data_IF_400063573934
#
_entry.id   IF_400063573934
#
_cell.length_a   1.000
_cell.length_b   1.000
_cell.length_c   1.000
_cell.angle_alpha   90.00
_cell.angle_beta   90.00
_cell.angle_gamma   90.00
#
_symmetry.space_group_name_H-M   'P 1'
#
loop_
_entity.id
_entity.type
_entity.pdbx_description
1 polymer ?
#
# COMPACT_ATOMS: atom_id res chain seq x y z
N UNK A 1 -5.82 -26.77 32.46
CA UNK A 1 -5.61 -25.84 30.99
C UNK A 1 -6.34 -24.76 30.66
N UNK A 2 -5.96 -23.69 31.20
CA UNK A 2 -6.75 -22.34 30.83
C UNK A 2 -6.52 -21.87 29.74
N UNK A 3 -7.38 -21.89 28.72
CA UNK A 3 -7.16 -21.28 27.50
C UNK A 3 -7.39 -19.59 27.30
N UNK A 4 -6.06 -19.13 27.69
CA UNK A 4 -6.93 -17.50 27.53
C UNK A 4 -7.63 -17.39 26.58
N UNK A 5 -8.66 -16.22 26.51
CA UNK A 5 -9.02 -15.57 25.30
C UNK A 5 -7.68 -14.54 25.32
N UNK A 6 -7.27 -14.99 23.76
CA UNK A 6 -5.95 -14.09 23.28
C UNK A 6 -7.22 -12.86 22.88
N UNK A 7 -7.66 -11.78 23.51
CA UNK A 7 -7.93 -10.37 22.98
C UNK A 7 -7.10 -10.33 21.66
N UNK A 8 -8.37 -9.50 20.53
CA UNK A 8 -7.63 -9.17 19.33
C UNK A 8 -6.92 -8.26 19.60
N UNK A 9 -6.17 -7.95 18.70
CA UNK A 9 -5.12 -6.67 18.70
C UNK A 9 -6.00 -5.03 18.92
N UNK A 10 -5.40 -4.67 19.69
CA UNK A 10 -6.49 -3.26 19.29
C UNK A 10 -6.04 -2.63 18.15
N UNK A 11 -6.37 -2.28 17.27
CA UNK A 11 -6.39 -1.27 15.80
C UNK A 11 -5.71 -0.40 16.29
N UNK A 12 -5.10 0.97 15.77
CA UNK A 12 -4.90 2.25 16.29
C UNK A 12 -4.98 2.93 14.95
N UNK A 13 -6.17 4.18 14.33
CA UNK A 13 -5.99 4.97 13.36
C UNK A 13 -5.24 5.57 12.87
N UNK A 14 -4.80 5.83 12.19
CA UNK A 14 -3.84 6.81 11.22
C UNK A 14 -4.06 7.30 10.33
N UNK A 15 -3.55 8.70 9.99
CA UNK A 15 -4.27 9.88 8.31
C UNK A 15 -2.80 10.65 8.41
N UNK A 16 -2.45 10.62 6.90
CA UNK A 16 -1.48 10.95 6.63
C UNK A 16 -2.06 11.57 5.24
N UNK A 17 -1.06 12.99 5.02
CA UNK A 17 -1.36 13.89 4.21
C UNK A 17 -0.12 14.03 3.32
N UNK A 18 0.13 13.79 1.80
CA UNK A 18 1.06 14.23 1.15
C UNK A 18 0.89 14.91 -0.25
N UNK A 19 1.40 16.15 0.08
CA UNK A 19 1.23 17.23 -0.91
C UNK A 19 2.26 17.08 -2.34
N UNK A 20 1.64 17.44 -3.46
CA UNK A 20 2.90 17.55 -4.41
C UNK A 20 3.13 19.13 -4.22
N UNK A 21 4.35 19.32 -3.70
CA UNK A 21 4.69 20.87 -4.31
C UNK A 21 5.56 20.94 -5.19
N UNK A 22 6.16 20.10 -6.00
CA UNK A 22 7.21 20.57 -7.55
C UNK A 22 6.13 21.10 -8.19
N UNK A 23 6.42 21.36 -9.46
CA UNK A 23 6.16 21.53 -10.61
C UNK A 23 5.79 20.54 -11.39
N UNK A 24 6.07 19.23 -11.18
CA UNK A 24 5.85 18.19 -12.19
C UNK A 24 4.96 17.21 -11.50
N UNK A 25 4.45 16.31 -12.04
CA UNK A 25 3.57 15.34 -11.64
C UNK A 25 4.86 14.26 -11.00
N UNK A 26 4.05 13.91 -9.97
CA UNK A 26 4.68 12.59 -9.08
C UNK A 26 4.20 11.07 -9.24
N UNK A 27 5.17 10.28 -10.14
CA UNK A 27 3.79 8.81 -10.20
C UNK A 27 3.99 8.02 -8.63
N UNK A 28 2.99 7.59 -7.99
CA UNK A 28 2.34 7.18 -6.93
C UNK A 28 2.50 5.33 -7.45
N UNK A 29 3.47 4.63 -6.17
CA UNK A 29 3.29 2.93 -6.56
C UNK A 29 2.68 3.10 -4.69
N UNK A 30 1.86 1.95 -5.02
CA UNK A 30 1.17 1.18 -3.68
C UNK A 30 1.69 -0.30 -3.40
N UNK A 31 2.93 -0.77 -3.00
CA UNK A 31 2.96 -1.84 -2.63
C UNK A 31 2.11 -2.68 -2.28
N UNK A 32 1.97 -3.97 -3.16
CA UNK A 32 0.85 -5.35 -3.10
C UNK A 32 -0.08 -4.78 -3.92
N UNK A 33 -0.29 -3.55 -4.79
CA UNK A 33 -0.73 -3.57 -6.07
C UNK A 33 -0.50 -2.97 -7.31
N UNK A 34 -0.81 -3.48 -8.13
CA UNK A 34 -0.02 -3.51 -9.71
C UNK A 34 -1.11 -1.48 -10.23
N UNK A 35 -1.86 -1.31 -9.29
CA UNK A 35 -2.30 0.14 -9.56
C UNK A 35 -1.51 1.14 -9.16
N UNK A 36 -1.12 1.91 -10.57
CA UNK A 36 0.06 3.40 -10.10
C UNK A 36 -1.29 4.60 -10.67
N UNK A 37 -0.91 5.30 -9.04
CA UNK A 37 -1.18 6.79 -9.32
C UNK A 37 -0.70 7.92 -9.65
N UNK A 38 -1.27 9.21 -10.18
CA UNK A 38 -0.63 10.47 -10.43
C UNK A 38 -0.79 11.17 -9.55
N UNK A 39 -0.36 12.09 -8.99
CA UNK A 39 -0.04 13.74 -7.90
C UNK A 39 0.11 14.54 -8.95
N UNK A 40 -0.40 15.35 -9.04
CA UNK A 40 -0.59 16.72 -10.11
C UNK A 40 0.21 17.95 -9.07
N UNK A 41 0.71 18.49 -9.54
CA UNK A 41 0.87 19.91 -8.74
C UNK A 41 -0.15 20.35 -8.68
N UNK A 42 -0.18 20.25 -6.73
CA UNK A 42 -0.67 21.07 -6.13
C UNK A 42 -1.59 19.88 -5.26
N UNK A 43 -2.19 18.82 -5.92
CA UNK A 43 -2.87 17.75 -5.57
C UNK A 43 -2.54 17.14 -4.50
N UNK A 44 -3.58 16.60 -3.49
CA UNK A 44 -3.44 15.40 -2.03
C UNK A 44 -3.45 14.55 -2.16
N UNK A 45 -2.75 13.35 -1.65
CA UNK A 45 -2.67 12.23 -0.99
C UNK A 45 -2.68 12.00 0.41
N UNK A 46 -4.03 11.48 0.58
CA UNK A 46 -4.25 10.89 2.00
C UNK A 46 -4.54 9.62 1.84
N UNK A 47 -3.56 8.70 3.18
CA UNK A 47 -3.83 7.65 3.70
C UNK A 47 -3.74 7.42 4.74
N UNK A 48 -4.55 6.61 4.77
CA UNK A 48 -5.57 6.50 6.18
C UNK A 48 -5.34 4.94 6.26
N UNK A 49 -4.45 4.63 7.53
CA UNK A 49 -3.99 3.51 8.11
C UNK A 49 -4.74 3.01 9.33
N UNK A 50 -4.88 1.57 9.55
CA UNK A 50 -5.85 0.99 10.62
C UNK A 50 -4.31 -0.36 11.32
N UNK A 51 -3.70 -0.17 11.96
CA UNK A 51 -2.80 -0.84 12.08
C UNK A 51 -2.37 -1.31 13.74
N UNK A 52 -2.08 -2.39 14.05
CA UNK A 52 -1.89 -2.76 15.63
C UNK A 52 -0.77 -2.30 16.29
N UNK A 53 0.44 -1.38 15.56
CA UNK A 53 1.34 -0.62 15.94
C UNK A 53 1.32 0.62 15.97
N UNK A 54 0.94 1.55 17.37
CA UNK A 54 0.79 2.71 16.97
C UNK A 54 1.60 3.39 16.08
N UNK A 55 3.25 3.33 16.14
CA UNK A 55 4.12 3.75 15.49
C UNK A 55 4.98 3.13 13.83
N UNK A 56 3.56 1.92 13.47
CA UNK A 56 3.71 1.73 12.18
C UNK A 56 2.52 1.04 11.63
N UNK A 57 2.74 0.57 10.72
CA UNK A 57 1.49 0.17 9.44
C UNK A 57 1.60 0.75 7.84
N UNK A 58 2.53 1.57 7.68
CA UNK A 58 3.37 1.64 6.34
C UNK A 58 4.60 2.97 6.14
N UNK A 59 4.92 2.58 5.41
CA UNK A 59 6.57 3.16 5.13
C UNK A 59 6.12 4.22 3.69
N UNK A 60 6.42 5.39 3.67
CA UNK A 60 6.39 6.16 2.29
C UNK A 60 8.31 6.93 1.83
N UNK A 61 8.57 5.92 1.02
CA UNK A 61 9.92 6.27 0.75
C UNK A 61 9.19 7.12 -0.56
N UNK A 62 10.10 8.54 -1.16
CA UNK A 62 10.46 9.20 -2.08
C UNK A 62 11.47 9.05 -2.95
N UNK A 63 11.09 9.09 -4.51
CA UNK A 63 12.10 8.98 -5.19
C UNK A 63 12.14 10.39 -6.42
N UNK A 64 13.26 10.43 -7.16
CA UNK A 64 12.85 11.59 -8.04
C UNK A 64 11.58 11.10 -8.78
N UNK A 65 10.68 12.05 -9.17
CA UNK A 65 9.64 11.60 -10.04
C UNK A 65 8.13 10.59 -9.49
N UNK A 66 8.98 9.97 -8.31
CA UNK A 66 8.11 9.41 -7.71
C UNK A 66 7.61 9.55 -6.41
N UNK A 67 6.82 8.58 -5.81
CA UNK A 67 6.58 8.04 -3.93
C UNK A 67 5.86 6.47 -4.58
N UNK A 68 6.67 5.82 -3.41
CA UNK A 68 6.28 4.53 -3.00
C UNK A 68 5.84 4.29 -1.80
N UNK A 69 5.07 3.59 -1.15
CA UNK A 69 3.86 2.90 -0.14
C UNK A 69 4.41 1.88 0.34
N UNK A 70 4.93 1.66 1.05
CA UNK A 70 5.33 0.22 1.88
C UNK A 70 4.28 -0.10 2.60
N UNK A 71 2.78 -0.91 2.54
CA UNK A 71 2.60 -1.56 4.35
C UNK A 71 4.00 -2.19 5.07
N UNK A 72 3.22 -2.23 6.32
CA UNK A 72 4.07 -2.83 6.97
C UNK A 72 3.96 -3.67 6.65
N UNK A 73 5.47 -4.57 6.89
CA UNK A 73 5.44 -6.44 6.08
C UNK A 73 5.66 -7.16 7.32
N UNK A 74 5.56 -6.56 8.73
CA UNK A 74 5.78 -7.45 9.87
C UNK A 74 4.36 -7.86 10.53
N UNK A 75 2.86 -7.67 9.57
CA UNK A 75 2.02 -7.83 9.66
C UNK A 75 1.46 -8.72 8.90
N UNK A 76 1.87 -10.01 9.08
CA UNK A 76 0.93 -11.40 8.71
C UNK A 76 -0.35 -11.74 8.67
N UNK A 77 -1.53 -10.83 8.71
CA UNK A 77 -2.93 -10.31 9.36
C UNK A 77 -3.14 -9.62 8.13
N UNK A 78 -3.30 -10.24 6.51
CA UNK A 78 -3.54 -9.65 5.33
C UNK A 78 -3.78 -8.27 5.31
N UNK A 79 -2.86 -7.38 4.27
CA UNK A 79 -3.25 -5.93 4.06
C UNK A 79 -4.30 -5.75 3.33
N UNK A 80 -5.34 -5.32 3.51
CA UNK A 80 -6.18 -4.65 2.10
C UNK A 80 -6.24 -3.15 1.91
N UNK A 81 -5.92 -2.77 0.82
CA UNK A 81 -5.24 -1.72 -0.10
C UNK A 81 -6.71 -1.08 -0.70
N UNK A 82 -7.43 -0.12 -0.64
CA UNK A 82 -8.66 0.41 -0.93
C UNK A 82 -9.50 -0.50 -1.46
N UNK A 83 -9.92 -1.23 -0.52
CA UNK A 83 -11.14 -2.36 -0.13
C UNK A 83 -11.10 -3.69 -0.71
N UNK A 84 -9.46 -4.08 -1.03
CA UNK A 84 -8.92 -5.03 -1.73
C UNK A 84 -8.09 -5.50 -1.25
N UNK A 85 -7.64 -6.84 -0.74
CA UNK A 85 -6.85 -7.60 -0.39
C UNK A 85 -5.65 -7.30 -1.54
N UNK A 86 -4.67 -6.56 -0.54
CA UNK A 86 -3.42 -6.54 -1.39
C UNK A 86 -2.70 -7.69 -1.18
N UNK A 87 -2.29 -8.04 -2.65
CA UNK A 87 -1.36 -9.14 -2.92
C UNK A 87 -0.01 -8.85 -3.58
N UNK A 88 1.25 -8.89 -2.77
CA UNK A 88 2.42 -8.98 -3.41
C UNK A 88 2.68 -8.99 -4.63
N UNK A 89 2.94 -7.88 -4.75
CA UNK A 89 3.72 -7.99 -6.62
C UNK A 89 4.73 -7.44 -6.65
N UNK A 90 6.02 -8.57 -6.65
CA UNK A 90 7.13 -8.31 -7.10
C UNK A 90 7.62 -7.78 -8.64
N UNK A 91 6.57 -8.08 -9.38
CA UNK A 91 7.17 -7.95 -10.70
C UNK A 91 7.10 -6.71 -11.26
N UNK A 92 5.83 -5.71 -10.37
CA UNK A 92 5.66 -4.10 -10.93
C UNK A 92 7.15 -3.37 -10.12
N UNK A 93 7.76 -2.89 -11.43
CA UNK A 93 9.07 -2.14 -10.70
C UNK A 93 8.93 -0.91 -9.96
N UNK A 94 9.53 -0.36 -9.19
CA UNK A 94 9.72 0.86 -8.41
C UNK A 94 9.76 2.16 -9.27
N UNK A 95 9.01 3.27 -8.47
CA UNK A 95 9.23 4.54 -9.66
C UNK A 95 10.38 4.73 -9.73
N UNK A 96 11.71 4.54 -9.01
CA UNK A 96 12.71 5.05 -9.72
C UNK A 96 13.87 3.70 -10.65
N UNK A 97 12.72 2.29 -10.71
CA UNK A 97 13.45 1.80 -11.80
C UNK A 97 13.49 1.88 -13.16
N UNK A 98 14.67 2.34 -13.62
CA UNK A 98 15.54 3.37 -14.65
C UNK A 98 14.34 2.49 -15.76
N UNK A 99 14.26 3.49 -16.65
CA UNK A 99 13.12 3.09 -17.95
C UNK A 99 14.55 2.33 -18.82
N UNK A 100 14.66 1.33 -18.76
CA UNK A 100 15.41 0.00 -19.44
C UNK A 100 14.45 -0.63 -20.66
N UNK A 101 14.39 0.09 -21.60
CA UNK A 101 13.48 -0.03 -23.02
C UNK A 101 13.05 -1.46 -22.88
N UNK A 102 11.48 -1.43 -23.12
CA UNK A 102 10.68 -2.75 -23.72
C UNK A 102 11.01 -3.95 -23.70
N UNK A 103 10.91 -4.69 -22.38
CA UNK A 103 10.61 -6.54 -22.83
C UNK A 103 8.98 -6.89 -22.58
N UNK A 104 8.47 -7.75 -23.78
CA UNK A 104 7.33 -7.50 -23.24
C UNK A 104 7.04 -7.91 -21.80
N UNK A 105 6.30 -7.73 -21.63
CA UNK A 105 5.35 -8.39 -20.15
C UNK A 105 4.88 -9.77 -20.16
N UNK A 106 5.46 -10.35 -19.87
CA UNK A 106 4.96 -11.72 -20.48
C UNK A 106 4.27 -11.73 -18.89
N UNK A 107 2.73 -11.64 -18.96
CA UNK A 107 1.81 -11.93 -17.92
C UNK A 107 1.80 -13.17 -17.13
N UNK A 108 2.14 -13.06 -15.77
CA UNK A 108 2.19 -14.12 -15.25
C UNK A 108 0.57 -14.75 -14.70
N UNK A 109 0.78 -16.19 -15.30
CA UNK A 109 -0.40 -16.46 -14.55
C UNK A 109 -0.55 -16.77 -13.00
N UNK A 110 -1.63 -15.76 -12.83
CA UNK A 110 -2.35 -15.38 -11.37
C UNK A 110 -2.86 -16.74 -10.84
N UNK A 111 -1.70 -17.59 -10.02
CA UNK A 111 -2.70 -18.22 -8.81
C UNK A 111 -3.28 -17.83 -8.06
N UNK A 112 -4.50 -18.03 -8.46
CA UNK A 112 -5.77 -17.92 -7.27
C UNK A 112 -5.75 -18.08 -5.72
N UNK A 113 -5.05 -17.78 -5.15
CA UNK A 113 -4.49 -17.91 -3.88
C UNK A 113 -6.33 -18.47 -3.83
N UNK A 114 -6.53 -19.16 -3.10
CA UNK A 114 -7.93 -19.66 -2.06
C UNK A 114 -8.14 -19.03 -0.86
N UNK A 115 -9.33 -18.50 -0.91
CA UNK A 115 -9.50 -17.60 0.20
C UNK A 115 -10.30 -18.77 1.29
N UNK A 116 -9.28 -18.84 2.61
CA UNK A 116 -9.56 -19.24 3.45
C UNK A 116 -9.81 -18.35 4.64
N UNK A 117 -10.71 -18.28 5.59
CA UNK A 117 -11.61 -17.98 6.49
C UNK A 117 -12.01 -16.22 6.74
N UNK A 118 -12.42 -16.28 7.13
CA UNK A 118 -13.58 -14.93 7.36
C UNK A 118 -12.85 -14.27 9.10
N UNK A 119 -12.81 -12.67 9.49
CA UNK A 119 -11.29 -12.32 9.96
C UNK A 119 -11.21 -11.76 10.74
N UNK A 120 -9.89 -11.89 11.87
CA UNK A 120 -9.25 -11.22 12.37
C UNK A 120 -9.14 -9.90 11.88
N UNK A 121 -9.68 -8.35 12.32
CA UNK A 121 -10.31 -7.63 12.16
C UNK A 121 -8.44 -7.03 10.96
N UNK A 122 -9.03 -7.60 9.79
CA UNK A 122 -7.59 -7.03 9.13
C UNK A 122 -7.19 -5.63 9.00
N UNK A 123 -5.34 -5.17 9.19
CA UNK A 123 -5.02 -4.22 8.62
C UNK A 123 -5.65 -3.71 7.46
N UNK A 124 -5.82 -2.33 7.32
CA UNK A 124 -6.01 -1.66 6.40
C UNK A 124 -5.51 -0.62 5.90
N UNK A 125 -5.23 -0.22 4.60
CA UNK A 125 -4.40 1.13 4.53
C UNK A 125 -5.65 1.33 3.09
N UNK A 126 -5.43 2.66 2.76
CA UNK A 126 -6.66 3.60 1.83
C UNK A 126 -6.01 4.85 1.62
N UNK A 127 -5.88 4.98 0.37
CA UNK A 127 -5.19 5.50 -0.24
C UNK A 127 -5.91 6.39 -1.54
N UNK A 128 -6.21 7.86 -0.93
CA UNK A 128 -7.08 8.90 -1.93
C UNK A 128 -6.52 9.94 -2.62
N UNK A 129 -6.94 10.13 -3.45
CA UNK A 129 -6.02 11.49 -4.52
C UNK A 129 -7.67 12.55 -4.51
N UNK A 130 -6.75 13.76 -4.32
CA UNK A 130 -7.67 15.10 -3.75
C UNK A 130 -7.05 15.88 -4.99
N UNK A 131 -7.56 16.22 -6.00
CA UNK A 131 -7.65 17.10 -7.04
C UNK A 131 -7.82 18.51 -6.41
N UNK A 132 -6.38 19.61 -6.91
CA UNK A 132 -6.95 20.83 -6.09
C UNK A 132 -7.50 21.43 -7.51
#
# INVERSE_FOLDING_TARGET
MRLFPTRAPRLHPQRHTVRNTQSAPLEVLVEYLPDRYVLHPGDEMVIEAQSPNRDGGFLVVAYPGGLQVHPDWGLATGVWINGRIGVTDWTTPGPNAVVRRHEPVVRPRIQRARAAEKPRRPYSITVRIRGS
#
